data_IF_531547325586
#
_entry.id   IF_531547325586
#
_cell.length_a   1.000
_cell.length_b   1.000
_cell.length_c   1.000
_cell.angle_alpha   90.00
_cell.angle_beta   90.00
_cell.angle_gamma   90.00
#
_symmetry.space_group_name_H-M   'P 1'
#
loop_
_entity.id
_entity.type
_entity.pdbx_description
1 polymer ?
#
# COMPACT_ATOMS: atom_id res chain seq x y z
N UNK A 1 6.60 -5.26 -29.04
CA UNK A 1 7.29 -4.69 -28.28
C UNK A 1 7.32 -4.92 -26.93
N UNK A 2 8.33 -5.49 -26.23
CA UNK A 2 8.74 -6.48 -25.05
C UNK A 2 8.88 -4.97 -23.77
N UNK A 3 7.75 -5.94 -23.16
CA UNK A 3 7.61 -5.03 -21.56
C UNK A 3 9.12 -4.88 -21.16
N UNK A 4 9.63 -4.26 -21.06
CA UNK A 4 10.76 -4.10 -19.70
C UNK A 4 10.21 -4.39 -18.78
N UNK A 5 10.64 -5.76 -18.50
CA UNK A 5 10.79 -5.99 -17.03
C UNK A 5 11.77 -5.23 -16.17
N UNK A 6 11.22 -4.62 -15.20
CA UNK A 6 11.73 -3.67 -14.23
C UNK A 6 12.74 -4.46 -13.34
N UNK A 7 13.63 -4.61 -13.93
CA UNK A 7 14.96 -5.23 -13.07
C UNK A 7 15.37 -4.64 -12.08
N UNK A 8 15.39 -5.86 -10.94
CA UNK A 8 15.63 -5.32 -9.40
C UNK A 8 16.94 -4.40 -9.73
N UNK A 9 17.33 -3.52 -9.23
CA UNK A 9 19.06 -2.82 -9.71
C UNK A 9 19.60 -2.57 -7.89
N UNK A 10 20.57 -4.25 -8.12
CA UNK A 10 20.98 -4.22 -6.95
C UNK A 10 22.47 -3.65 -6.61
N UNK A 11 22.99 -2.80 -7.95
CA UNK A 11 23.96 -2.25 -8.35
C UNK A 11 23.91 -0.92 -7.68
N UNK A 12 24.30 -0.17 -6.45
CA UNK A 12 24.03 1.24 -6.54
C UNK A 12 24.77 2.63 -7.15
N UNK A 13 25.49 1.91 -7.63
CA UNK A 13 26.18 3.13 -8.67
C UNK A 13 25.13 3.42 -9.55
N UNK A 14 24.22 2.35 -10.06
CA UNK A 14 22.93 2.40 -10.96
C UNK A 14 21.93 3.11 -10.82
N UNK A 15 21.54 3.30 -9.67
CA UNK A 15 20.50 4.09 -9.11
C UNK A 15 20.72 5.61 -8.75
N UNK A 16 22.10 5.83 -8.78
CA UNK A 16 22.30 7.48 -8.99
C UNK A 16 21.91 7.91 -9.80
N UNK A 17 21.77 6.98 -11.24
CA UNK A 17 21.68 7.67 -12.75
C UNK A 17 20.25 7.16 -12.63
N UNK A 18 19.13 6.28 -12.52
CA UNK A 18 18.02 6.23 -12.38
C UNK A 18 17.15 6.97 -11.76
N UNK A 19 17.86 7.24 -10.44
CA UNK A 19 16.94 8.04 -9.53
C UNK A 19 15.58 7.84 -9.16
N UNK A 20 15.05 6.20 -9.60
CA UNK A 20 13.97 5.65 -8.87
C UNK A 20 13.77 4.56 -8.63
N UNK A 21 12.93 4.05 -7.99
CA UNK A 21 13.02 2.45 -7.28
C UNK A 21 12.12 2.14 -6.15
N UNK A 22 11.79 1.39 -5.27
CA UNK A 22 11.20 0.89 -4.03
C UNK A 22 12.37 1.38 -2.95
N UNK A 23 11.57 0.54 -1.56
CA UNK A 23 12.26 0.74 -0.39
C UNK A 23 13.74 0.49 -0.71
N UNK A 24 13.96 -0.99 -1.24
CA UNK A 24 14.71 -1.43 -1.75
C UNK A 24 16.59 -1.03 -2.15
N UNK A 25 15.98 -0.12 -3.54
CA UNK A 25 16.73 1.01 -4.10
C UNK A 25 17.15 1.95 -3.19
N UNK A 26 15.81 2.36 -2.50
CA UNK A 26 16.29 3.88 -1.78
C UNK A 26 17.14 3.57 -0.31
N UNK A 27 16.97 2.75 -0.36
CA UNK A 27 17.80 2.08 1.02
C UNK A 27 19.26 2.22 0.90
N UNK A 28 18.86 0.99 -0.50
CA UNK A 28 20.29 1.13 -0.96
C UNK A 28 20.76 2.01 -1.68
N UNK A 29 20.78 3.12 -2.04
CA UNK A 29 20.97 4.27 -2.98
C UNK A 29 21.30 5.27 -1.13
N UNK A 30 20.86 5.40 -0.57
CA UNK A 30 20.99 6.07 0.70
C UNK A 30 21.75 5.72 1.67
N UNK A 31 22.65 4.67 1.89
CA UNK A 31 23.23 4.30 2.60
C UNK A 31 24.89 4.29 1.67
N UNK A 32 24.64 4.22 0.56
CA UNK A 32 25.77 4.15 -0.29
C UNK A 32 26.20 5.95 -0.32
N UNK A 33 25.31 6.78 -0.11
CA UNK A 33 25.67 7.71 0.06
C UNK A 33 26.24 8.45 1.00
N UNK A 34 25.72 7.90 2.37
CA UNK A 34 26.04 8.00 3.91
C UNK A 34 27.43 7.51 3.76
N UNK A 35 27.75 6.45 3.54
CA UNK A 35 29.09 6.14 3.28
C UNK A 35 29.69 6.66 2.72
N UNK A 36 29.39 7.29 1.39
CA UNK A 36 30.12 8.13 0.64
C UNK A 36 31.00 9.57 1.58
N UNK A 37 29.42 9.96 2.17
CA UNK A 37 30.03 11.22 3.34
C UNK A 37 30.66 11.02 4.70
N UNK A 38 31.24 9.46 4.23
CA UNK A 38 32.05 9.63 5.79
C UNK A 38 31.07 8.71 7.16
N UNK A 39 30.19 9.11 7.18
CA UNK A 39 28.79 8.34 8.05
C UNK A 39 29.08 7.10 8.24
N UNK A 40 29.61 6.85 9.28
CA UNK A 40 28.62 4.70 9.83
C UNK A 40 27.72 4.84 9.73
N UNK A 41 27.12 3.27 8.72
CA UNK A 41 25.74 2.88 7.95
C UNK A 41 25.79 1.81 8.43
N UNK A 42 24.71 1.17 8.65
CA UNK A 42 24.24 -0.31 8.65
C UNK A 42 22.70 0.16 7.85
N UNK A 43 22.76 -1.36 6.94
CA UNK A 43 21.70 -1.33 6.44
C UNK A 43 20.88 -2.71 7.27
N UNK A 44 19.43 -2.10 7.20
CA UNK A 44 18.57 -2.91 7.98
C UNK A 44 17.71 -3.83 6.99
N UNK A 45 17.40 -5.29 7.59
CA UNK A 45 16.45 -5.99 7.00
C UNK A 45 15.35 -6.40 7.94
N UNK A 46 14.32 -5.91 7.56
CA UNK A 46 13.14 -6.84 8.90
C UNK A 46 12.56 -7.97 8.17
N UNK A 47 11.93 -8.56 8.54
CA UNK A 47 11.53 -10.17 8.14
C UNK A 47 10.31 -9.92 7.49
N UNK A 48 9.40 -8.84 7.34
CA UNK A 48 8.37 -8.79 6.84
C UNK A 48 8.46 -7.55 5.17
N UNK A 49 9.04 -7.82 4.92
CA UNK A 49 9.93 -7.21 3.42
C UNK A 49 9.63 -5.84 3.35
N UNK A 50 10.48 -5.25 4.18
CA UNK A 50 11.23 -3.64 4.46
C UNK A 50 12.94 -3.58 4.51
N UNK A 51 13.31 -2.29 4.08
CA UNK A 51 14.74 -1.81 4.60
C UNK A 51 14.70 -1.01 4.26
N UNK A 52 16.02 -0.14 5.32
CA UNK A 52 15.91 1.10 5.27
C UNK A 52 17.06 1.19 6.24
N UNK A 53 17.89 2.27 7.21
CA UNK A 53 19.12 2.63 6.76
C UNK A 53 19.45 2.94 8.70
N UNK A 54 20.17 2.64 9.43
CA UNK A 54 20.76 3.28 10.88
C UNK A 54 21.92 3.82 10.43
N UNK A 55 22.22 5.27 10.98
CA UNK A 55 23.39 5.90 11.08
C UNK A 55 23.65 6.22 12.52
N UNK A 56 25.38 6.08 12.50
CA UNK A 56 26.16 6.15 14.12
C UNK A 56 25.84 7.86 13.87
N UNK A 57 25.45 8.26 15.24
CA UNK A 57 25.26 9.83 15.59
C UNK A 57 26.36 9.86 16.49
N UNK A 58 27.58 10.52 16.46
CA UNK A 58 28.41 10.91 17.25
C UNK A 58 28.02 11.58 18.22
N UNK A 59 27.07 12.86 18.34
CA UNK A 59 26.93 13.69 19.37
C UNK A 59 25.37 13.04 20.11
N UNK A 60 25.01 12.12 19.58
CA UNK A 60 24.08 11.33 20.61
C UNK A 60 24.49 10.24 20.86
N UNK A 61 25.62 9.56 20.48
CA UNK A 61 26.43 8.56 20.83
C UNK A 61 25.32 7.02 20.96
N UNK A 62 25.09 7.26 19.91
CA UNK A 62 24.24 6.06 19.63
C UNK A 62 23.75 6.00 17.86
N UNK A 63 23.21 4.92 17.45
CA UNK A 63 22.68 4.68 16.15
C UNK A 63 21.29 5.28 16.03
N UNK A 64 21.12 5.59 14.57
CA UNK A 64 19.79 6.72 14.61
C UNK A 64 19.44 6.16 13.50
N UNK A 65 18.27 5.35 13.75
CA UNK A 65 17.05 5.27 12.67
C UNK A 65 16.81 5.85 11.13
N UNK A 66 16.89 5.86 10.59
CA UNK A 66 16.60 6.35 8.85
C UNK A 66 15.94 5.70 7.97
N UNK A 67 14.83 6.41 7.49
CA UNK A 67 13.93 5.42 6.46
C UNK A 67 13.70 6.77 5.49
N UNK A 68 14.78 6.43 4.27
CA UNK A 68 14.76 7.53 2.52
C UNK A 68 13.42 7.41 2.47
N UNK A 69 12.53 6.56 2.53
CA UNK A 69 11.51 6.28 1.48
C UNK A 69 10.64 7.04 2.08
N UNK A 70 10.46 7.15 3.79
CA UNK A 70 9.71 7.80 4.65
C UNK A 70 10.11 9.34 4.96
N UNK A 71 11.41 9.90 4.34
CA UNK A 71 11.76 10.74 4.94
C UNK A 71 11.77 11.22 6.20
N UNK A 72 11.72 9.42 6.93
CA UNK A 72 11.76 10.02 8.50
C UNK A 72 13.22 9.69 9.00
N UNK A 73 13.40 10.18 10.22
CA UNK A 73 14.78 9.89 10.95
C UNK A 73 13.97 9.64 12.56
N UNK A 74 15.35 8.74 12.71
CA UNK A 74 15.06 8.89 14.42
C UNK A 74 13.36 8.35 14.79
N UNK A 75 12.84 7.41 14.30
CA UNK A 75 11.57 6.98 14.57
C UNK A 75 11.32 5.81 14.57
N UNK A 76 12.02 4.81 15.37
CA UNK A 76 12.17 3.53 15.47
C UNK A 76 10.90 2.69 15.66
N UNK A 77 9.60 3.53 15.98
CA UNK A 77 8.79 2.65 16.10
C UNK A 77 7.23 2.97 15.47
N UNK A 78 7.56 3.71 14.17
CA UNK A 78 6.83 3.99 13.31
C UNK A 78 6.00 3.04 12.68
N UNK A 79 7.12 1.69 12.64
CA UNK A 79 6.45 0.58 12.20
C UNK A 79 5.36 -0.30 13.15
N UNK A 80 5.90 -0.33 14.02
CA UNK A 80 5.17 -1.71 14.79
C UNK A 80 3.66 -0.86 14.83
N UNK A 81 4.02 0.82 15.60
CA UNK A 81 2.62 1.64 16.04
C UNK A 81 2.11 2.08 14.99
N UNK A 82 2.61 2.44 13.89
CA UNK A 82 2.36 3.39 12.70
C UNK A 82 1.55 2.30 11.69
N UNK A 83 2.53 1.36 11.26
CA UNK A 83 2.55 0.73 9.91
C UNK A 83 1.67 -0.67 10.53
N UNK A 84 1.39 -0.99 12.10
CA UNK A 84 1.03 -2.27 12.67
C UNK A 84 1.79 -3.72 12.32
N UNK A 85 3.23 -3.33 11.89
CA UNK A 85 3.57 -4.11 11.11
C UNK A 85 3.77 -5.33 12.74
N UNK A 86 3.99 -6.59 12.47
CA UNK A 86 4.13 -7.41 13.53
C UNK A 86 5.72 -8.09 14.00
N UNK A 87 6.70 -7.65 14.14
CA UNK A 87 8.29 -8.07 13.51
C UNK A 87 7.96 -9.73 14.54
N UNK A 88 8.82 -10.20 14.07
CA UNK A 88 9.83 -11.16 14.53
C UNK A 88 11.61 -10.88 14.16
N UNK A 89 11.69 -10.22 13.46
CA UNK A 89 13.49 -10.74 13.09
C UNK A 89 13.60 -9.03 12.33
N UNK A 90 14.75 -8.06 13.19
CA UNK A 90 14.73 -7.02 12.14
C UNK A 90 16.62 -7.15 12.43
N UNK A 91 16.98 -7.20 11.68
CA UNK A 91 18.92 -7.26 11.52
C UNK A 91 19.64 -6.42 10.75
N UNK A 92 20.99 -5.60 11.70
CA UNK A 92 21.51 -4.65 10.60
C UNK A 92 22.89 -5.19 10.74
N UNK A 93 23.46 -5.11 9.31
CA UNK A 93 24.29 -5.03 8.55
C UNK A 93 25.47 -3.82 8.65
N UNK A 94 26.16 -3.92 8.91
CA UNK A 94 27.41 -2.78 8.93
C UNK A 94 28.80 -3.83 8.41
N UNK A 95 30.17 -2.56 8.19
CA UNK A 95 30.90 -3.42 7.35
C UNK A 95 31.94 -4.11 8.56
N UNK A 96 31.42 -3.94 9.52
CA UNK A 96 32.68 -4.21 10.75
C UNK A 96 31.67 -5.36 11.98
N UNK A 97 30.21 -5.49 11.66
CA UNK A 97 29.67 -6.06 12.68
C UNK A 97 28.04 -6.35 11.78
N UNK A 98 27.45 -7.30 12.28
CA UNK A 98 26.20 -7.91 12.20
C UNK A 98 25.12 -8.43 13.93
N UNK A 99 24.16 -7.13 13.64
CA UNK A 99 23.83 -7.12 14.98
C UNK A 99 21.80 -7.08 14.78
N UNK A 100 21.41 -7.92 16.12
CA UNK A 100 19.92 -8.26 16.37
C UNK A 100 19.31 -7.10 16.59
N UNK A 101 18.51 -5.75 16.00
CA UNK A 101 18.69 -4.84 16.15
C UNK A 101 16.48 -4.52 16.65
N UNK A 102 15.89 -5.59 16.23
CA UNK A 102 14.68 -5.98 16.80
C UNK A 102 13.79 -4.94 18.06
N UNK A 103 14.68 -5.24 19.27
CA UNK A 103 14.37 -4.18 20.03
C UNK A 103 14.23 -3.34 20.38
N UNK A 104 14.84 -2.33 19.12
CA UNK A 104 14.76 -0.86 18.97
C UNK A 104 13.53 -0.58 18.31
N UNK A 105 12.66 -1.60 17.40
CA UNK A 105 11.28 -1.35 16.21
C UNK A 105 10.33 -1.71 16.83
N UNK A 106 10.47 -2.69 18.21
CA UNK A 106 9.28 -3.22 18.98
C UNK A 106 9.12 -2.87 20.39
N UNK A 107 8.17 -2.13 20.77
CA UNK A 107 7.58 -2.09 22.56
C UNK A 107 7.32 -2.85 22.73
N UNK A 108 6.47 -4.11 21.99
CA UNK A 108 5.94 -5.38 22.99
C UNK A 108 7.00 -6.40 23.09
N UNK A 109 7.82 -6.51 23.44
CA UNK A 109 8.82 -7.69 23.73
C UNK A 109 8.00 -9.04 23.88
N UNK A 110 7.44 -8.89 24.99
CA UNK A 110 6.62 -10.68 25.14
C UNK A 110 6.20 -11.24 23.79
N UNK A 111 5.63 -10.27 22.91
CA UNK A 111 4.40 -10.51 22.31
C UNK A 111 5.01 -10.74 21.07
N UNK A 112 6.44 -9.89 20.91
CA UNK A 112 7.53 -10.22 19.76
C UNK A 112 8.59 -11.35 20.02
N UNK A 113 8.56 -11.66 21.41
CA UNK A 113 9.45 -13.08 22.05
C UNK A 113 8.30 -14.28 21.06
N UNK A 114 7.42 -14.17 21.27
CA UNK A 114 6.23 -15.43 20.72
C UNK A 114 6.18 -15.65 19.41
N UNK A 115 6.86 -14.38 18.38
CA UNK A 115 6.84 -14.59 17.15
C UNK A 115 8.03 -14.90 16.29
N UNK A 116 9.04 -15.29 17.12
CA UNK A 116 10.46 -15.37 16.62
C UNK A 116 10.56 -17.20 17.04
N UNK A 117 9.48 -17.77 15.90
CA UNK A 117 9.97 -18.89 15.96
C UNK A 117 10.62 -19.62 14.72
N UNK A 118 11.36 -19.22 13.70
CA UNK A 118 12.02 -19.87 12.75
C UNK A 118 13.55 -20.14 13.21
N UNK A 119 13.73 -20.13 14.25
CA UNK A 119 14.85 -20.26 15.07
C UNK A 119 14.90 -20.40 16.98
N UNK A 120 15.46 -21.44 17.41
CA UNK A 120 16.26 -21.52 18.45
C UNK A 120 16.59 -20.13 18.59
N UNK A 121 16.33 -19.43 19.82
CA UNK A 121 16.85 -18.01 20.10
C UNK A 121 18.67 -18.38 20.75
N UNK A 122 19.01 -18.96 21.24
CA UNK A 122 20.47 -19.35 21.88
C UNK A 122 20.84 -19.72 20.06
N UNK A 123 20.55 -20.23 19.41
CA UNK A 123 21.42 -20.83 18.24
C UNK A 123 21.43 -19.04 17.60
N UNK A 124 20.54 -18.30 17.16
CA UNK A 124 20.91 -17.50 16.39
C UNK A 124 21.64 -16.55 17.25
N UNK A 125 21.18 -16.27 18.32
CA UNK A 125 22.29 -15.38 19.09
C UNK A 125 23.63 -15.73 18.65
N UNK A 126 24.23 -17.34 19.00
CA UNK A 126 25.37 -17.82 18.70
C UNK A 126 25.91 -17.08 17.05
N UNK A 127 24.92 -17.85 16.41
CA UNK A 127 25.10 -17.36 15.19
C UNK A 127 25.25 -15.71 14.52
N UNK A 128 25.04 -15.01 14.95
CA UNK A 128 24.55 -13.38 14.85
C UNK A 128 26.43 -13.10 15.57
N UNK A 129 26.45 -13.12 17.06
CA UNK A 129 27.83 -13.11 17.40
C UNK A 129 29.12 -13.81 17.06
N UNK A 130 28.78 -15.12 16.33
CA UNK A 130 30.26 -15.47 15.44
C UNK A 130 30.81 -14.96 14.24
N UNK A 131 29.23 -14.53 13.87
CA UNK A 131 29.43 -13.42 12.56
C UNK A 131 29.77 -12.23 12.81
N UNK A 132 29.62 -11.67 13.54
CA UNK A 132 29.75 -10.10 13.94
C UNK A 132 31.00 -10.12 14.63
N UNK A 133 31.90 -11.41 15.00
CA UNK A 133 33.08 -11.68 15.59
C UNK A 133 34.09 -11.74 14.58
N UNK A 134 33.62 -12.58 13.27
CA UNK A 134 34.74 -12.50 12.35
C UNK A 134 35.13 -11.61 11.44
N UNK A 135 33.70 -10.69 11.37
CA UNK A 135 34.01 -9.56 10.52
C UNK A 135 34.85 -8.26 11.54
N UNK A 136 35.13 -8.17 12.91
CA UNK A 136 35.61 -7.73 13.84
C UNK A 136 37.23 -8.24 13.75
N UNK A 137 37.64 -9.58 13.33
CA UNK A 137 38.54 -10.22 14.44
C UNK A 137 40.23 -9.16 13.50
N UNK A 138 39.78 -8.65 12.24
CA UNK A 138 40.80 -7.89 11.85
C UNK A 138 40.80 -6.26 11.95
N UNK A 139 40.07 -5.72 12.41
CA UNK A 139 39.90 -4.69 13.05
C UNK A 139 41.13 -3.87 14.21
N UNK A 140 41.70 -2.69 14.16
CA UNK A 140 41.95 -2.31 15.22
C UNK A 140 41.76 -2.46 16.40
N UNK A 141 42.61 -2.74 17.51
CA UNK A 141 42.09 -2.99 18.78
C UNK A 141 41.36 -1.44 19.33
N UNK A 142 41.53 -0.84 19.23
CA UNK A 142 40.94 0.95 19.48
C UNK A 142 39.15 0.35 18.90
N UNK A 143 39.37 -0.11 17.56
CA UNK A 143 37.89 -0.22 16.88
C UNK A 143 37.37 -1.51 17.58
N UNK A 144 37.85 -2.40 17.93
CA UNK A 144 36.82 -3.33 18.76
C UNK A 144 36.71 -2.98 19.86
N UNK A 145 37.21 -2.36 20.86
CA UNK A 145 36.92 -1.58 22.12
C UNK A 145 35.77 -1.10 22.21
N UNK A 146 35.78 -0.10 20.69
CA UNK A 146 34.76 1.02 20.69
C UNK A 146 33.12 -0.02 20.04
N UNK A 147 33.07 -0.77 19.52
CA UNK A 147 32.18 -1.23 18.88
C UNK A 147 31.73 -2.29 19.89
N UNK A 148 32.70 -2.58 21.15
CA UNK A 148 31.77 -3.28 22.50
C UNK A 148 31.13 -2.41 22.78
N UNK A 149 31.53 -1.11 22.91
CA UNK A 149 31.04 -0.23 24.00
C UNK A 149 29.57 0.10 23.39
N UNK A 150 29.74 0.47 22.32
CA UNK A 150 28.48 0.59 21.61
C UNK A 150 27.76 -0.24 21.59
N UNK A 151 27.98 -1.59 21.39
CA UNK A 151 27.19 -2.77 21.59
C UNK A 151 26.25 -2.85 23.11
N UNK A 152 26.81 -2.42 24.22
CA UNK A 152 26.32 -2.09 25.31
C UNK A 152 26.03 -2.05 25.53
N UNK A 153 26.28 -0.22 25.20
CA UNK A 153 24.96 0.99 25.13
C UNK A 153 23.68 0.76 24.13
N UNK A 154 23.54 -0.67 23.21
CA UNK A 154 22.69 -0.36 22.37
C UNK A 154 21.72 -1.53 23.51
N UNK A 155 23.02 -2.86 23.70
CA UNK A 155 21.95 -3.80 25.02
C UNK A 155 20.90 -3.29 25.81
N UNK A 156 21.36 -1.96 26.50
CA UNK A 156 20.92 -0.97 27.56
C UNK A 156 19.91 -0.32 27.07
N UNK A 157 19.42 -0.05 25.84
CA UNK A 157 18.58 0.81 25.13
C UNK A 157 17.59 -0.05 24.62
N UNK A 158 18.05 -1.51 24.60
CA UNK A 158 16.77 -2.21 24.21
C UNK A 158 15.93 -3.10 25.63
N UNK A 159 16.75 -3.09 26.79
CA UNK A 159 16.49 -3.11 27.83
C UNK A 159 15.11 -2.10 28.50
N UNK A 160 15.21 -0.82 27.80
CA UNK A 160 14.13 0.56 28.34
C UNK A 160 13.38 0.43 26.59
N UNK A 161 12.44 -0.53 26.36
CA UNK A 161 11.44 -0.20 25.16
C UNK A 161 11.02 2.13 24.91
N UNK A 162 10.51 2.05 26.38
CA UNK A 162 10.10 3.38 26.90
C UNK A 162 11.18 4.46 26.28
N UNK A 163 12.96 4.19 25.67
CA UNK A 163 13.55 5.04 25.31
C UNK A 163 12.98 4.99 23.64
N UNK A 164 12.84 4.11 23.10
CA UNK A 164 12.49 4.30 21.75
C UNK A 164 11.36 5.06 20.88
N UNK A 165 10.55 5.11 22.63
CA UNK A 165 9.28 6.18 21.95
C UNK A 165 9.61 7.37 21.59
N UNK A 166 9.54 8.90 20.68
CA UNK A 166 10.01 9.58 20.40
C UNK A 166 9.03 10.58 20.49
N UNK A 167 8.45 11.40 21.70
CA UNK A 167 7.15 12.24 22.20
C UNK A 167 7.07 13.26 20.95
N UNK A 168 5.79 12.85 19.97
CA UNK A 168 5.81 14.15 19.43
C UNK A 168 5.82 13.78 17.50
N UNK A 169 6.15 12.39 17.19
CA UNK A 169 6.70 12.19 15.95
C UNK A 169 5.06 11.47 15.64
N UNK A 170 4.83 12.63 14.30
CA UNK A 170 3.68 12.17 13.66
C UNK A 170 3.74 10.86 12.66
N UNK A 171 4.58 10.55 12.54
CA UNK A 171 5.36 9.10 11.77
C UNK A 171 5.02 8.13 12.76
N UNK A 172 4.77 8.15 14.20
CA UNK A 172 4.28 7.16 14.70
C UNK A 172 3.14 6.77 15.30
N UNK A 173 2.24 7.75 14.59
CA UNK A 173 0.63 7.69 14.42
C UNK A 173 0.27 7.38 13.09
N UNK A 174 0.92 7.63 12.22
CA UNK A 174 0.05 7.68 10.89
C UNK A 174 1.41 6.36 10.46
N UNK A 175 0.15 5.67 9.11
CA UNK A 175 0.92 4.52 8.49
C UNK A 175 1.67 4.85 7.29
N UNK A 176 2.31 4.31 6.19
CA UNK A 176 3.04 4.80 5.55
C UNK A 176 2.47 6.19 4.71
N UNK A 177 3.37 6.72 3.92
CA UNK A 177 3.35 8.00 3.64
C UNK A 177 4.05 7.94 2.31
N UNK A 178 5.46 7.03 2.22
CA UNK A 178 6.13 7.59 1.10
C UNK A 178 5.49 6.90 -0.36
N UNK A 179 6.31 7.84 -1.26
CA UNK A 179 5.65 8.26 -2.74
C UNK A 179 5.01 9.79 -3.43
N UNK A 180 5.68 9.96 -4.48
CA UNK A 180 4.71 11.31 -4.89
C UNK A 180 3.38 11.07 -4.70
N UNK A 181 2.08 12.09 -4.79
CA UNK A 181 0.84 11.92 -4.93
C UNK A 181 0.26 10.83 -6.03
N UNK A 182 1.05 10.93 -7.25
CA UNK A 182 0.49 10.49 -8.53
C UNK A 182 1.50 8.91 -8.78
N UNK A 183 1.94 8.32 -7.61
CA UNK A 183 3.22 7.16 -7.43
C UNK A 183 1.49 6.42 -6.31
N UNK A 184 1.30 7.24 -5.02
CA UNK A 184 0.38 6.41 -4.54
C UNK A 184 -0.99 6.33 -4.45
N UNK A 185 -1.42 7.21 -5.35
CA UNK A 185 -2.83 7.22 -6.32
C UNK A 185 -2.68 6.31 -7.52
N UNK A 186 -1.48 5.61 -8.27
CA UNK A 186 -1.20 4.76 -8.81
C UNK A 186 -1.33 3.31 -7.86
N UNK A 187 -1.22 3.05 -6.72
CA UNK A 187 -1.30 1.93 -5.75
C UNK A 187 -2.01 1.52 -4.64
N UNK A 188 -2.72 2.38 -4.24
CA UNK A 188 -3.93 1.60 -3.23
C UNK A 188 -3.32 1.72 -2.49
N UNK A 189 -2.16 2.25 -1.48
CA UNK A 189 -1.67 2.25 -0.23
C UNK A 189 -2.36 2.54 1.00
N UNK A 190 -3.50 3.18 0.45
CA UNK A 190 -4.13 4.36 1.78
C UNK A 190 -5.25 3.40 1.84
N UNK A 191 -4.97 3.00 3.25
CA UNK A 191 -6.23 2.32 4.19
C UNK A 191 -7.31 3.28 3.86
N UNK A 192 -9.05 2.55 3.19
CA UNK A 192 -9.68 2.85 3.44
C UNK A 192 -10.08 4.49 3.34
N UNK A 193 -9.49 5.58 2.40
CA UNK A 193 -10.18 6.50 2.03
C UNK A 193 -11.05 6.54 1.28
N UNK A 194 -12.61 6.86 2.21
CA UNK A 194 -13.62 6.69 1.11
C UNK A 194 -13.59 7.92 0.40
N UNK A 195 -13.46 7.27 -0.83
CA UNK A 195 -13.23 8.57 -1.90
C UNK A 195 -14.80 8.96 -2.21
N UNK A 196 -15.29 10.02 -1.61
CA UNK A 196 -16.73 10.79 -2.03
C UNK A 196 -16.28 11.55 -3.57
N UNK A 197 -16.78 11.14 -4.18
CA UNK A 197 -16.54 11.47 -5.79
C UNK A 197 -17.80 13.35 -5.76
N UNK A 198 -17.30 14.50 -5.97
CA UNK A 198 -17.84 15.52 -6.59
C UNK A 198 -17.68 16.16 -7.66
N UNK A 199 -18.31 16.69 -8.53
CA UNK A 199 -18.54 17.57 -9.44
C UNK A 199 -17.59 18.47 -9.15
N UNK A 200 -16.73 18.94 -10.49
CA UNK A 200 -15.39 19.66 -10.69
C UNK A 200 -16.22 21.15 -11.34
N UNK A 201 -15.54 22.48 -11.30
CA UNK A 201 -16.24 23.58 -11.91
C UNK A 201 -16.69 23.09 -13.26
N UNK A 202 -16.12 22.53 -13.92
CA UNK A 202 -16.13 22.22 -15.35
C UNK A 202 -16.80 21.06 -15.88
N UNK A 203 -17.44 20.27 -14.64
CA UNK A 203 -18.52 19.46 -14.64
C UNK A 203 -20.16 19.66 -14.84
N UNK A 204 -19.98 20.80 -13.11
CA UNK A 204 -21.03 21.77 -13.76
C UNK A 204 -21.38 22.88 -14.45
N UNK A 205 -20.35 23.48 -14.82
CA UNK A 205 -20.17 24.53 -16.22
C UNK A 205 -20.79 23.65 -17.59
N UNK A 206 -20.80 22.23 -17.36
CA UNK A 206 -20.76 21.72 -18.65
C UNK A 206 -22.17 20.80 -18.26
N UNK A 207 -22.72 20.86 -16.96
CA UNK A 207 -24.43 19.82 -16.49
C UNK A 207 -24.05 18.98 -16.47
N UNK A 208 -22.97 17.91 -16.50
CA UNK A 208 -22.72 16.67 -16.87
C UNK A 208 -21.59 16.52 -16.08
N UNK A 209 -21.28 14.96 -14.95
CA UNK A 209 -20.49 14.57 -14.34
C UNK A 209 -20.24 13.10 -15.19
N UNK A 210 -19.22 12.82 -15.71
CA UNK A 210 -19.32 11.65 -16.35
C UNK A 210 -18.34 10.92 -16.04
N UNK A 211 -17.77 9.29 -15.30
CA UNK A 211 -16.77 8.62 -15.24
C UNK A 211 -17.28 7.20 -15.73
N UNK A 212 -15.77 6.97 -16.63
CA UNK A 212 -15.33 5.65 -17.84
C UNK A 212 -14.83 5.16 -17.04
N UNK A 213 -14.71 3.82 -16.47
CA UNK A 213 -13.82 3.13 -16.08
C UNK A 213 -13.58 2.01 -17.06
N UNK A 214 -12.21 1.29 -17.37
CA UNK A 214 -11.58 0.45 -18.38
C UNK A 214 -10.82 -0.73 -17.06
N UNK A 215 -11.66 -2.10 -16.95
CA UNK A 215 -10.89 -2.82 -16.44
C UNK A 215 -9.49 -3.72 -16.74
N UNK A 216 -9.53 -3.61 -18.29
CA UNK A 216 -8.37 -3.81 -18.94
C UNK A 216 -6.89 -2.75 -18.79
N UNK A 217 -6.99 -1.71 -18.85
CA UNK A 217 -6.04 -0.44 -18.43
C UNK A 217 -6.00 -0.06 -17.59
N UNK A 218 -7.00 -0.20 -16.48
CA UNK A 218 -6.92 0.02 -14.89
C UNK A 218 -7.34 1.23 -14.82
N UNK A 219 -8.31 1.81 -15.25
CA UNK A 219 -7.94 3.61 -15.49
C UNK A 219 -9.16 3.93 -15.90
N UNK A 220 -9.77 4.84 -14.70
CA UNK A 220 -10.68 5.61 -14.34
C UNK A 220 -10.25 6.81 -15.75
N UNK A 221 -11.33 7.51 -16.48
CA UNK A 221 -11.51 9.05 -16.84
C UNK A 221 -12.49 9.46 -16.50
N UNK A 222 -12.24 11.00 -16.40
CA UNK A 222 -13.41 12.23 -16.42
C UNK A 222 -13.34 13.03 -17.45
N UNK A 223 -13.92 12.64 -18.32
CA UNK A 223 -13.67 13.29 -19.81
C UNK A 223 -14.51 15.06 -19.74
N UNK A 224 -15.37 15.68 -18.75
CA UNK A 224 -15.28 16.70 -18.98
C UNK A 224 -14.24 17.66 -17.58
N UNK A 225 -13.58 17.09 -17.04
CA UNK A 225 -12.42 17.25 -16.18
C UNK A 225 -10.98 16.67 -16.75
N UNK A 226 -11.23 16.43 -17.58
CA UNK A 226 -9.84 15.92 -18.27
C UNK A 226 -9.22 14.96 -17.46
N UNK A 227 -9.48 14.49 -16.42
CA UNK A 227 -8.38 13.12 -15.15
C UNK A 227 -8.64 12.68 -15.29
N UNK A 228 -7.74 11.41 -14.95
CA UNK A 228 -7.09 10.30 -15.14
C UNK A 228 -6.66 9.24 -13.54
N UNK A 229 -7.15 8.50 -13.39
CA UNK A 229 -7.15 8.01 -12.28
C UNK A 229 -7.21 6.66 -12.57
N UNK A 230 -5.59 5.81 -11.47
CA UNK A 230 -5.30 4.41 -12.09
C UNK A 230 -5.36 3.28 -10.92
N UNK A 231 -6.11 2.64 -11.39
CA UNK A 231 -6.66 1.26 -10.14
C UNK A 231 -8.07 1.40 -9.98
N UNK A 232 -8.98 0.43 -9.84
CA UNK A 232 -10.50 0.35 -9.64
C UNK A 232 -10.32 0.62 -8.63
N UNK A 233 -9.86 0.91 -7.56
CA UNK A 233 -9.83 1.93 -6.08
C UNK A 233 -9.73 2.80 -5.79
N UNK A 234 -8.95 3.51 -7.13
CA UNK A 234 -8.82 5.20 -6.78
C UNK A 234 -10.40 5.95 -6.79
N UNK A 235 -11.17 5.64 -7.41
CA UNK A 235 -12.44 6.13 -7.48
C UNK A 235 -13.46 5.38 -6.39
N UNK A 236 -13.18 4.95 -5.78
CA UNK A 236 -14.05 3.53 -5.07
C UNK A 236 -14.01 4.24 -3.34
N UNK A 237 -15.24 4.41 -2.86
CA UNK A 237 -15.72 5.20 -1.76
C UNK A 237 -15.57 4.29 -0.42
N UNK A 238 -16.06 2.47 -0.95
CA UNK A 238 -15.79 1.71 0.05
C UNK A 238 -14.83 -0.02 -1.03
N UNK A 239 -14.36 -0.99 -0.64
CA UNK A 239 -14.23 -1.66 -1.31
C UNK A 239 -13.22 -2.54 0.10
N UNK A 240 -14.38 -3.79 0.19
CA UNK A 240 -13.88 -4.87 1.04
C UNK A 240 -14.28 -6.06 0.33
N UNK A 241 -12.64 -6.95 0.09
CA UNK A 241 -12.95 -8.48 -0.04
C UNK A 241 -12.84 -8.13 -1.40
N UNK A 242 -12.56 -7.10 -2.58
CA UNK A 242 -12.29 -7.15 -4.07
C UNK A 242 -11.00 -7.01 -4.28
N UNK A 243 -10.25 -7.51 -5.41
CA UNK A 243 -9.35 -7.50 -6.30
C UNK A 243 -9.68 -7.71 -7.88
N UNK A 244 -8.72 -7.02 -8.59
CA UNK A 244 -8.85 -7.00 -9.99
C UNK A 244 -7.57 -8.12 -10.49
N UNK A 245 -8.54 -9.24 -10.86
CA UNK A 245 -8.24 -10.59 -11.88
C UNK A 245 -7.47 -10.28 -13.05
N UNK A 246 -6.06 -10.58 -13.63
CA UNK A 246 -5.71 -10.69 -14.75
C UNK A 246 -5.29 -12.24 -15.09
N UNK A 247 -6.13 -13.20 -16.32
CA UNK A 247 -5.69 -14.02 -16.41
C UNK A 247 -4.94 -14.04 -17.93
N UNK A 248 -4.02 -13.86 -17.78
CA UNK A 248 -2.48 -14.14 -18.80
C UNK A 248 -3.55 -14.92 -20.06
N UNK A 249 -3.32 -15.80 -19.49
CA UNK A 249 -3.63 -17.36 -20.63
C UNK A 249 -5.16 -17.08 -21.19
N UNK A 250 -6.11 -16.78 -20.92
CA UNK A 250 -7.16 -16.34 -21.52
C UNK A 250 -7.84 -14.80 -22.03
N UNK A 251 -5.95 -13.95 -21.66
CA UNK A 251 -5.73 -12.68 -21.99
C UNK A 251 -7.51 -11.85 -21.46
N UNK A 252 -7.79 -12.05 -20.37
CA UNK A 252 -9.11 -11.35 -19.38
C UNK A 252 -8.85 -10.85 -18.64
N UNK A 253 -9.40 -9.51 -18.22
CA UNK A 253 -9.26 -8.88 -16.64
C UNK A 253 -10.69 -8.24 -16.10
N UNK A 254 -10.57 -8.85 -14.88
CA UNK A 254 -12.26 -8.59 -14.25
C UNK A 254 -12.15 -8.14 -12.76
N UNK A 255 -12.65 -7.72 -12.43
CA UNK A 255 -12.84 -7.34 -10.83
C UNK A 255 -13.79 -8.94 -10.35
N UNK A 256 -13.25 -8.90 -9.05
CA UNK A 256 -14.28 -10.25 -8.37
C UNK A 256 -13.63 -10.65 -6.78
N UNK A 257 -13.41 -11.11 -6.21
CA UNK A 257 -13.60 -11.31 -4.49
C UNK A 257 -12.26 -11.67 -4.47
N UNK A 258 -11.89 -11.45 -3.39
CA UNK A 258 -10.33 -12.07 -3.18
C UNK A 258 -10.94 -13.41 -2.91
N UNK A 259 -9.41 -14.53 -2.84
CA UNK A 259 -9.61 -15.78 -2.82
C UNK A 259 -9.80 -15.80 -1.52
N UNK A 260 -10.66 -16.94 -1.22
CA UNK A 260 -10.92 -17.46 0.57
C UNK A 260 -12.60 -16.43 0.95
N UNK A 261 -12.80 -15.60 0.25
CA UNK A 261 -13.82 -14.92 0.47
C UNK A 261 -14.99 -15.09 -0.21
N UNK A 262 -15.87 -15.15 1.28
CA UNK A 262 -17.37 -15.08 1.00
C UNK A 262 -17.97 -14.36 0.19
N UNK A 263 -18.19 -13.03 0.96
CA UNK A 263 -18.38 -11.80 -0.01
C UNK A 263 -17.71 -10.97 -0.37
N UNK A 264 -17.56 -10.02 -1.22
CA UNK A 264 -17.21 -8.88 -2.21
C UNK A 264 -17.71 -7.96 -1.95
N UNK A 265 -17.19 -6.80 -1.61
CA UNK A 265 -18.28 -5.57 -1.78
C UNK A 265 -17.35 -4.33 -2.28
N UNK A 266 -18.35 -3.72 -3.54
CA UNK A 266 -17.83 -2.33 -3.96
C UNK A 266 -18.73 -0.74 -3.81
N UNK A 267 -18.43 0.15 -3.86
CA UNK A 267 -18.82 1.40 -3.77
C UNK A 267 -18.57 2.84 -4.28
N UNK A 268 -19.48 3.09 -4.95
CA UNK A 268 -19.00 4.37 -5.64
C UNK A 268 -19.85 5.16 -4.75
N UNK A 269 -19.61 6.51 -4.14
CA UNK A 269 -20.47 7.44 -3.69
C UNK A 269 -20.14 8.59 -4.40
N UNK A 270 -20.82 9.87 -5.08
CA UNK A 270 -21.50 11.05 -5.60
C UNK A 270 -21.77 11.62 -4.76
N UNK A 271 -21.47 13.40 -4.22
CA UNK A 271 -21.95 14.30 -3.77
C UNK A 271 -22.03 14.84 -4.96
N UNK A 272 -23.67 15.62 -5.41
CA UNK A 272 -23.81 16.25 -5.64
C UNK A 272 -23.40 18.16 -5.95
N UNK A 273 -22.99 18.46 -4.57
CA UNK A 273 -22.74 19.65 -4.31
C UNK A 273 -23.43 21.07 -4.47
N UNK A 274 -24.95 20.46 -3.81
CA UNK A 274 -26.15 21.56 -4.00
C UNK A 274 -26.20 21.40 -6.04
N UNK A 275 -26.21 20.81 -6.41
CA UNK A 275 -26.97 20.56 -7.61
C UNK A 275 -27.66 19.46 -8.44
N UNK A 276 -28.83 20.20 -8.73
CA UNK A 276 -30.08 18.69 -8.75
C UNK A 276 -29.73 17.72 -10.00
N UNK A 277 -29.57 16.98 -9.56
CA UNK A 277 -29.66 15.59 -10.96
C UNK A 277 -31.16 15.75 -11.53
N UNK A 278 -31.02 15.98 -13.06
CA UNK A 278 -31.66 15.51 -13.49
C UNK A 278 -32.08 14.42 -14.60
N UNK A 279 -30.71 13.46 -14.56
CA UNK A 279 -30.66 11.85 -15.35
C UNK A 279 -29.38 11.17 -14.50
N UNK A 280 -29.67 10.20 -14.08
CA UNK A 280 -28.44 9.51 -13.83
C UNK A 280 -28.27 8.03 -14.31
N UNK A 281 -27.50 7.90 -15.05
CA UNK A 281 -26.99 6.48 -15.77
C UNK A 281 -26.26 5.65 -15.57
N UNK A 282 -25.80 4.70 -15.28
CA UNK A 282 -25.13 3.21 -14.91
C UNK A 282 -25.22 2.15 -15.61
N UNK A 283 -23.93 2.03 -16.29
CA UNK A 283 -23.92 0.76 -16.53
C UNK A 283 -22.28 0.17 -16.30
N UNK A 284 -22.46 -0.69 -16.25
CA UNK A 284 -21.63 -1.64 -15.58
C UNK A 284 -21.39 -3.27 -16.34
N UNK A 285 -22.16 -3.74 -17.31
CA UNK A 285 -22.48 -4.43 -18.64
C UNK A 285 -22.98 -5.69 -17.21
N UNK A 286 -23.13 -6.75 -18.17
CA UNK A 286 -23.34 -7.75 -17.57
C UNK A 286 -22.56 -8.94 -16.99
N UNK A 287 -22.99 -9.23 -15.77
CA UNK A 287 -22.07 -9.87 -14.98
C UNK A 287 -21.70 -11.11 -15.47
N UNK A 288 -20.24 -11.59 -15.58
CA UNK A 288 -20.49 -13.34 -15.44
C UNK A 288 -20.29 -14.02 -14.36
N UNK A 289 -21.15 -15.14 -14.15
CA UNK A 289 -21.47 -15.75 -12.93
C UNK A 289 -21.50 -17.64 -13.28
N UNK A 290 -20.64 -18.30 -12.18
CA UNK A 290 -20.69 -19.58 -12.47
C UNK A 290 -21.07 -20.26 -11.33
N UNK A 291 -21.45 -21.29 -11.72
CA UNK A 291 -21.64 -22.06 -10.11
C UNK A 291 -22.36 -20.97 -9.04
N UNK A 292 -23.54 -21.13 -9.01
CA UNK A 292 -24.00 -20.24 -8.02
C UNK A 292 -23.42 -18.93 -7.77
N UNK A 293 -22.58 -18.91 -8.61
CA UNK A 293 -21.84 -17.24 -8.17
C UNK A 293 -22.78 -16.03 -8.85
N UNK A 294 -23.48 -15.40 -7.60
CA UNK A 294 -24.13 -13.81 -7.36
C UNK A 294 -23.82 -12.66 -7.73
N UNK A 295 -24.32 -11.57 -8.42
CA UNK A 295 -23.91 -10.19 -8.53
C UNK A 295 -24.91 -9.55 -8.31
N UNK A 296 -24.99 -8.75 -6.61
CA UNK A 296 -25.93 -7.55 -6.63
C UNK A 296 -25.83 -5.95 -6.96
N UNK A 297 -26.25 -5.65 -8.12
CA UNK A 297 -25.92 -3.79 -7.99
C UNK A 297 -27.46 -3.16 -7.24
N UNK A 298 -26.88 -2.34 -6.31
CA UNK A 298 -27.90 -1.57 -5.72
C UNK A 298 -27.23 -0.20 -5.95
N UNK A 299 -28.33 0.58 -6.74
CA UNK A 299 -28.13 2.78 -7.05
C UNK A 299 -28.98 2.86 -5.83
N UNK A 300 -28.77 3.64 -5.02
CA UNK A 300 -29.45 4.85 -4.14
C UNK A 300 -29.29 6.30 -4.40
N UNK A 301 -30.01 7.11 -4.24
CA UNK A 301 -30.22 8.42 -4.41
C UNK A 301 -31.44 9.03 -3.47
N UNK A 302 -30.69 9.33 -2.49
CA UNK A 302 -31.09 9.87 -1.47
C UNK A 302 -31.99 8.44 -0.72
N UNK A 303 -33.19 8.38 -0.62
CA UNK A 303 -33.72 7.66 -0.32
C UNK A 303 -34.68 6.75 -1.11
N UNK A 304 -34.51 6.48 -2.24
CA UNK A 304 -34.98 5.87 -3.38
C UNK A 304 -33.80 4.86 -3.79
N UNK A 305 -33.87 3.38 -3.69
CA UNK A 305 -33.39 2.38 -3.86
C UNK A 305 -33.57 1.45 -5.18
N UNK A 306 -32.61 1.32 -6.32
CA UNK A 306 -33.23 0.51 -7.39
C UNK A 306 -31.70 -0.66 -7.69
N UNK A 307 -32.70 -1.55 -7.63
CA UNK A 307 -31.68 -2.43 -7.95
C UNK A 307 -31.26 -2.79 -9.55
N UNK A 308 -29.94 -3.16 -9.70
CA UNK A 308 -29.36 -3.21 -11.11
C UNK A 308 -28.72 -4.44 -11.79
N UNK A 309 -29.17 -4.72 -12.71
CA UNK A 309 -27.94 -6.34 -13.47
C UNK A 309 -27.35 -5.65 -14.20
N UNK A 310 -27.42 -4.46 -14.95
CA UNK A 310 -26.35 -4.50 -16.19
C UNK A 310 -25.87 -2.89 -16.42
N UNK A 311 -27.51 -2.18 -16.65
CA UNK A 311 -27.40 -0.71 -17.21
C UNK A 311 -28.78 -0.21 -16.06
N UNK A 312 -28.97 0.86 -15.76
CA UNK A 312 -29.59 1.60 -15.37
C UNK A 312 -29.97 3.10 -15.75
N UNK A 313 -31.19 3.76 -15.85
CA UNK A 313 -31.03 5.02 -16.00
C UNK A 313 -32.39 5.52 -15.11
N UNK A 314 -32.12 6.47 -13.89
CA UNK A 314 -32.96 6.87 -13.18
C UNK A 314 -33.39 8.60 -13.55
N UNK A 315 -34.71 9.13 -13.55
CA UNK A 315 -34.68 10.41 -14.10
C UNK A 315 -35.51 11.02 -13.60
N UNK A 316 -36.28 10.06 -12.25
CA UNK A 316 -37.12 10.61 -10.87
C UNK A 316 -36.24 10.66 -9.93
N UNK A 317 -36.14 12.09 -8.90
CA UNK A 317 -35.51 12.12 -8.02
C UNK A 317 -35.97 12.49 -6.96
N UNK A 318 -36.09 12.68 -5.75
CA UNK A 318 -36.66 13.59 -4.58
C UNK A 318 -35.90 14.78 -4.62
N UNK A 319 -36.46 16.17 -4.07
CA UNK A 319 -35.98 17.12 -3.81
C UNK A 319 -35.06 17.62 -2.68
N UNK A 320 -34.33 16.39 -2.00
CA UNK A 320 -33.37 15.88 -1.39
C UNK A 320 -32.49 15.02 -1.76
N UNK A 321 -32.74 14.59 -3.09
CA UNK A 321 -31.41 14.17 -3.31
C UNK A 321 -30.06 14.81 -3.81
N UNK A 322 -29.05 14.29 -2.45
CA UNK A 322 -28.01 15.54 -2.56
C UNK A 322 -26.79 14.56 -3.16
N UNK A 323 -26.83 12.87 -2.78
CA UNK A 323 -25.75 12.41 -3.60
C UNK A 323 -26.24 11.16 -3.71
N UNK A 324 -25.01 10.23 -4.75
CA UNK A 324 -26.14 8.65 -5.42
C UNK A 324 -24.72 7.90 -4.67
N UNK A 325 -25.08 6.68 -4.50
CA UNK A 325 -24.40 5.67 -3.67
C UNK A 325 -24.85 4.77 -5.11
N UNK A 326 -23.67 4.12 -5.50
CA UNK A 326 -23.92 2.90 -6.38
C UNK A 326 -23.06 1.31 -5.59
N UNK A 327 -23.48 0.45 -5.20
CA UNK A 327 -23.11 -0.43 -4.34
C UNK A 327 -23.19 -1.71 -5.49
N UNK A 328 -22.18 -3.12 -5.49
CA UNK A 328 -22.06 -3.85 -5.87
C UNK A 328 -21.60 -4.98 -4.76
N UNK A 329 -22.43 -5.98 -4.81
CA UNK A 329 -22.46 -7.11 -4.08
C UNK A 329 -21.91 -8.14 -5.04
N UNK A 330 -20.52 -9.05 -4.11
CA UNK A 330 -20.62 -10.22 -5.23
C UNK A 330 -20.71 -11.09 -3.88
N UNK A 331 -21.08 -12.38 -4.56
CA UNK A 331 -21.50 -13.54 -3.51
C UNK A 331 -21.73 -14.85 -4.24
N UNK A 332 -21.60 -16.44 -3.21
CA UNK A 332 -21.99 -17.29 -3.98
C UNK A 332 -20.52 -18.18 -4.62
N UNK A 333 -20.72 -18.84 -5.65
CA UNK A 333 -19.62 -19.96 -5.74
C UNK A 333 -19.43 -21.89 -5.35
N UNK A 334 -18.67 -22.36 -5.85
CA UNK A 334 -18.84 -23.10 -5.54
C UNK A 334 -16.66 -24.03 -5.59
N UNK A 335 -16.77 -24.66 -4.08
CA UNK A 335 -14.99 -24.78 -4.00
C UNK A 335 -14.23 -23.48 -3.99
N UNK A 336 -13.06 -24.40 -4.30
CA UNK A 336 -11.75 -23.38 -3.82
C UNK A 336 -11.74 -21.80 -4.42
N UNK A 337 -12.52 -22.21 -5.81
CA UNK A 337 -12.64 -21.37 -6.82
C UNK A 337 -13.63 -20.03 -6.58
N UNK A 338 -14.12 -20.31 -5.93
CA UNK A 338 -15.76 -19.81 -5.56
C UNK A 338 -15.63 -18.38 -5.49
N UNK A 339 -13.84 -17.46 -5.31
CA UNK A 339 -13.94 -16.05 -5.39
C UNK A 339 -13.96 -15.54 -6.86
N UNK A 340 -13.75 -16.23 -7.65
CA UNK A 340 -13.50 -15.80 -9.27
C UNK A 340 -15.24 -16.35 -9.56
N UNK A 341 -16.13 -17.01 -9.03
CA UNK A 341 -17.30 -16.91 -9.65
C UNK A 341 -18.76 -16.39 -9.78
N UNK A 342 -18.18 -14.84 -9.60
CA UNK A 342 -18.85 -13.92 -9.79
C UNK A 342 -17.83 -12.88 -10.06
N UNK A 343 -18.18 -12.49 -11.50
CA UNK A 343 -16.85 -11.19 -12.19
C UNK A 343 -17.81 -10.53 -12.52
N UNK A 344 -17.23 -8.84 -12.41
CA UNK A 344 -18.04 -7.56 -13.34
C UNK A 344 -16.97 -7.20 -13.87
N UNK A 345 -17.06 -6.38 -15.03
CA UNK A 345 -16.59 -5.87 -15.79
C UNK A 345 -15.16 -7.06 -16.19
N UNK A 346 -15.72 -7.67 -16.84
CA UNK A 346 -14.72 -8.53 -17.53
C UNK A 346 -14.57 -8.51 -18.95
N UNK A 347 -13.44 -7.99 -19.58
CA UNK A 347 -13.14 -7.92 -20.67
C UNK A 347 -11.83 -8.40 -21.24
N UNK A 348 -11.60 -8.16 -22.54
CA UNK A 348 -10.28 -8.66 -22.92
C UNK A 348 -9.43 -7.75 -22.59
N UNK A 349 -8.27 -8.38 -22.88
CA UNK A 349 -6.54 -7.38 -22.15
C UNK A 349 -6.53 -6.06 -23.33
N UNK A 350 -6.85 -6.34 -24.73
CA UNK A 350 -6.76 -5.49 -25.68
C UNK A 350 -7.80 -4.69 -25.98
N UNK A 351 -9.01 -4.75 -24.93
CA UNK A 351 -10.09 -3.44 -24.63
C UNK A 351 -9.71 -2.12 -24.56
N UNK A 352 -10.35 -1.48 -25.39
CA UNK A 352 -9.46 0.23 -25.18
C UNK A 352 -11.00 0.94 -25.30
N UNK A 353 -12.03 0.03 -24.86
CA UNK A 353 -13.20 0.98 -24.47
C UNK A 353 -14.00 0.78 -23.34
N UNK A 354 -14.46 1.49 -22.80
CA UNK A 354 -15.55 2.06 -21.38
C UNK A 354 -16.15 0.27 -20.98
N UNK A 355 -16.00 -0.46 -19.89
CA UNK A 355 -16.83 -0.98 -19.76
C UNK A 355 -17.54 -0.87 -18.52
N UNK A 356 -17.15 0.36 -17.16
CA UNK A 356 -18.16 0.59 -16.60
C UNK A 356 -18.58 2.09 -17.00
N UNK A 357 -19.58 3.01 -16.90
CA UNK A 357 -19.69 3.90 -16.71
C UNK A 357 -20.85 4.74 -15.58
N UNK A 358 -20.27 5.58 -15.02
CA UNK A 358 -21.53 6.87 -14.31
C UNK A 358 -21.98 7.91 -14.98
N UNK A 359 -22.77 7.95 -15.31
CA UNK A 359 -23.22 9.61 -15.98
C UNK A 359 -24.36 10.22 -15.34
N UNK A 360 -23.97 11.50 -14.54
CA UNK A 360 -25.07 12.23 -13.98
C UNK A 360 -25.27 13.47 -14.91
N UNK A 361 -26.16 14.12 -15.15
CA UNK A 361 -26.36 15.19 -16.12
C UNK A 361 -27.45 16.20 -14.82
N UNK A 362 -27.01 17.42 -14.46
CA UNK A 362 -27.45 18.14 -13.61
C UNK A 362 -28.43 18.83 -14.36
N UNK A 363 -29.10 19.67 -13.79
CA UNK A 363 -30.69 20.85 -14.31
C UNK A 363 -30.08 21.88 -14.70
#
# INVERSE_FOLDING_TARGET
MLKKEKMMLNVPIKLLETRNGRCGEWANCFALICRAIGLETRYIMDNLDHVWVEIWAQELDRWVHCDPCENVMDTPLMYESGWNKKYAYVIAFAKDHVMDVTWRYTFDRKVTSKRRTQCRPAVFYNFITKLSNRLAKNLPQERQKELQRRYLCEMIEFLWPQNNKRDGSEAETHGRISGSKQWREARCETTNSACVIKPTTNEIDAKCLEIHYNSATDEYRRPHDASTSKGFKSLAFESKNVFRKVEIDWKKAYLCRTEGSEKGELVWKIEFNGEKPKSVTINFGEPFCRDNGNVLGVVCCGEQCVRVNDTVTLNEFSDDATYLEFRIEMSGGKGNNAWQHAQILRCDLDNTKTNFSIRVEFE
#
